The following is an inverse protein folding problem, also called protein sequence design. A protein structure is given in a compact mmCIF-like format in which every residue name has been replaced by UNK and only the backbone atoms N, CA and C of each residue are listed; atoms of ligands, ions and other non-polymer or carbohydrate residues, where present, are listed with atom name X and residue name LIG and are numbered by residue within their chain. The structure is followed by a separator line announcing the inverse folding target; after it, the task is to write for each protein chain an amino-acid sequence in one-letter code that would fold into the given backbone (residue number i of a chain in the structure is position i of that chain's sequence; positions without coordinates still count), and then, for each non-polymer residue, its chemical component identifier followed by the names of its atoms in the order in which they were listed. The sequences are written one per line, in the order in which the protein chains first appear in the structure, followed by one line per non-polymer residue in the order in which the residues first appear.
data_IF_485876672674
#
_entry.id   IF_485876672674
#
_cell.length_a   1.000
_cell.length_b   1.000
_cell.length_c   1.000
_cell.angle_alpha   90.00
_cell.angle_beta   90.00
_cell.angle_gamma   90.00
#
_symmetry.space_group_name_H-M   'P 1'
#
loop_
_entity.id
_entity.type
_entity.pdbx_description
1 polymer ?
#
# COMPACT_ATOMS: atom_id res chain seq x y z
N UNK A 1 8.08 14.85 -20.10
CA UNK A 1 8.23 16.13 -19.00
C UNK A 1 10.01 15.73 -18.69
N UNK A 2 10.66 15.57 -18.83
CA UNK A 2 12.04 15.20 -19.59
C UNK A 2 12.91 16.46 -20.19
N UNK A 3 11.51 16.39 -20.87
CA UNK A 3 12.06 17.06 -22.29
C UNK A 3 11.57 18.52 -22.27
N UNK A 4 10.74 18.80 -21.40
CA UNK A 4 10.13 19.52 -20.71
C UNK A 4 11.04 20.85 -19.94
N UNK A 5 11.64 19.50 -18.83
CA UNK A 5 12.97 19.52 -18.11
C UNK A 5 14.13 20.36 -18.75
N UNK A 6 14.71 19.36 -19.71
CA UNK A 6 15.99 19.97 -19.94
C UNK A 6 16.30 21.45 -21.63
N UNK A 7 14.88 21.66 -21.88
CA UNK A 7 13.98 23.18 -22.54
C UNK A 7 14.58 23.68 -21.49
N UNK A 8 14.49 23.88 -20.26
CA UNK A 8 14.51 24.61 -19.18
C UNK A 8 15.96 24.31 -18.60
N UNK A 9 17.24 23.88 -19.49
CA UNK A 9 18.13 23.50 -18.13
C UNK A 9 18.08 22.84 -17.17
N UNK A 10 17.31 22.16 -16.90
CA UNK A 10 17.26 21.18 -15.61
C UNK A 10 17.09 20.19 -15.94
N UNK A 11 18.00 19.38 -14.83
CA UNK A 11 17.82 18.00 -14.85
C UNK A 11 16.81 17.22 -14.03
N UNK A 12 15.95 16.54 -14.18
CA UNK A 12 14.85 15.79 -13.10
C UNK A 12 15.21 14.31 -12.71
N UNK A 13 15.03 14.22 -11.76
CA UNK A 13 15.09 12.72 -11.19
C UNK A 13 13.01 12.20 -11.36
N UNK A 14 13.01 10.21 -11.26
CA UNK A 14 11.67 9.99 -11.73
C UNK A 14 11.52 9.35 -10.46
N UNK A 15 10.45 9.08 -9.41
CA UNK A 15 10.31 8.39 -8.54
C UNK A 15 8.52 7.71 -8.70
N UNK A 16 9.16 6.47 -8.47
CA UNK A 16 7.33 5.71 -9.01
C UNK A 16 7.30 5.35 -7.33
N UNK A 17 5.67 4.87 -6.91
CA UNK A 17 5.54 4.50 -5.57
C UNK A 17 4.55 3.51 -6.28
N UNK A 18 5.07 2.13 -5.63
CA UNK A 18 4.13 1.19 -5.72
C UNK A 18 4.10 0.34 -4.34
N UNK A 19 3.07 -0.51 -4.34
CA UNK A 19 3.17 -2.02 -3.10
C UNK A 19 4.13 -2.89 -3.87
N UNK A 20 4.36 -4.28 -2.82
CA UNK A 20 5.14 -4.91 -2.89
C UNK A 20 4.79 -6.23 -2.20
N UNK A 21 4.75 -7.02 -2.72
CA UNK A 21 3.77 -8.67 -2.41
C UNK A 21 5.11 -9.58 -3.23
N UNK A 22 6.05 -10.04 -2.07
CA UNK A 22 7.01 -10.70 -2.86
C UNK A 22 6.99 -11.72 -2.07
N UNK A 23 7.34 -13.04 -2.51
CA UNK A 23 7.91 -14.54 -1.80
C UNK A 23 8.54 -15.62 -2.49
N UNK A 24 8.70 -16.25 -2.06
CA UNK A 24 9.94 -17.42 -3.07
C UNK A 24 9.39 -17.90 -4.25
N UNK A 25 7.72 -18.05 -4.98
CA UNK A 25 7.22 -18.28 -5.37
C UNK A 25 6.27 -17.55 -5.93
N UNK A 26 6.23 -17.37 -7.29
CA UNK A 26 4.81 -16.50 -7.65
C UNK A 26 3.41 -16.80 -7.11
N UNK A 27 3.10 -18.10 -7.06
CA UNK A 27 2.25 -18.67 -6.67
C UNK A 27 1.81 -18.04 -5.45
N UNK A 28 2.88 -18.38 -4.16
CA UNK A 28 2.77 -17.67 -2.42
C UNK A 28 1.98 -16.48 -3.08
N UNK A 29 3.30 -15.27 -3.98
CA UNK A 29 3.01 -13.87 -4.00
C UNK A 29 1.59 -13.77 -4.00
N UNK A 30 0.88 -14.39 -5.45
CA UNK A 30 -0.41 -14.38 -5.53
C UNK A 30 -1.64 -14.93 -4.63
N UNK A 31 -1.33 -15.98 -3.99
CA UNK A 31 -2.32 -16.07 -2.71
C UNK A 31 -1.74 -15.39 -1.89
N UNK A 32 -0.89 -14.43 -1.31
CA UNK A 32 -1.29 -13.67 -0.42
C UNK A 32 -1.91 -12.37 -0.82
N UNK A 33 -1.41 -12.13 -2.27
CA UNK A 33 -2.23 -11.05 -2.35
C UNK A 33 -4.14 -11.02 -2.69
N UNK A 34 -4.32 -12.41 -2.66
CA UNK A 34 -6.17 -12.87 -2.64
C UNK A 34 -6.40 -12.87 -1.15
N UNK A 35 -5.23 -13.03 -0.38
CA UNK A 35 -5.65 -13.00 1.28
C UNK A 35 -5.86 -12.12 1.71
N UNK A 36 -4.82 -11.20 1.19
CA UNK A 36 -4.84 -9.69 1.51
C UNK A 36 -6.07 -9.05 1.26
N UNK A 37 -6.92 -9.28 0.08
CA UNK A 37 -8.38 -8.09 -0.17
C UNK A 37 -9.38 -9.32 0.27
N UNK A 38 -9.37 -10.64 0.77
CA UNK A 38 -10.20 -11.69 1.16
C UNK A 38 -11.31 -10.70 2.02
N UNK A 39 -10.41 -10.34 3.38
CA UNK A 39 -11.32 -9.52 4.61
C UNK A 39 -12.02 -8.30 3.94
N UNK A 40 -11.60 -7.93 2.96
CA UNK A 40 -12.34 -6.19 2.53
C UNK A 40 -13.52 -6.67 2.37
N UNK A 41 -14.94 -6.12 3.24
CA UNK A 41 -16.21 -6.08 3.37
C UNK A 41 -16.51 -5.20 2.35
N UNK A 42 -17.73 -5.48 1.23
CA UNK A 42 -18.25 -4.82 -0.09
C UNK A 42 -18.45 -3.17 0.54
N UNK A 43 -19.16 -3.25 1.21
CA UNK A 43 -19.29 -2.36 1.61
C UNK A 43 -18.48 -1.26 2.32
N UNK A 44 -17.32 -1.60 2.70
CA UNK A 44 -16.15 -0.84 2.88
C UNK A 44 -14.92 -0.71 1.56
N UNK A 45 -15.54 -1.28 0.41
CA UNK A 45 -14.96 -0.92 -0.73
C UNK A 45 -15.25 0.18 -1.43
N UNK A 46 -16.90 -0.09 -1.17
CA UNK A 46 -17.74 0.85 -1.91
C UNK A 46 -17.63 2.22 -1.26
N UNK A 47 -17.56 2.17 0.45
CA UNK A 47 -17.11 3.82 -0.12
C UNK A 47 -15.69 4.18 0.23
N UNK A 48 -15.04 3.29 0.21
CA UNK A 48 -13.87 3.38 -0.06
C UNK A 48 -13.39 4.29 -1.54
N UNK A 49 -13.73 3.70 -2.67
CA UNK A 49 -14.45 3.93 -4.11
C UNK A 49 -14.85 5.13 -4.33
N UNK A 50 -16.04 5.40 -3.41
CA UNK A 50 -16.86 6.83 -3.48
C UNK A 50 -16.55 7.82 -3.10
N UNK A 51 -15.38 7.78 -1.91
CA UNK A 51 -14.63 9.16 -1.32
C UNK A 51 -13.69 9.31 -2.41
N UNK A 52 -12.83 8.22 -3.25
CA UNK A 52 -11.65 8.55 -4.34
C UNK A 52 -12.38 9.15 -5.36
N UNK A 53 -13.90 8.39 -5.34
CA UNK A 53 -13.84 9.50 -6.88
C UNK A 53 -14.81 10.72 -6.57
N UNK A 54 -14.70 11.19 -5.52
CA UNK A 54 -15.04 12.88 -4.98
C UNK A 54 -13.40 13.01 -4.80
N UNK A 55 -12.13 12.79 -5.28
CA UNK A 55 -10.87 13.75 -5.60
C UNK A 55 -10.85 14.42 -6.03
N UNK A 56 -10.32 15.52 -6.40
CA UNK A 56 -9.85 16.47 -7.72
C UNK A 56 -8.65 15.89 -8.27
N UNK A 57 -8.11 14.93 -7.43
CA UNK A 57 -6.63 13.83 -8.24
C UNK A 57 -7.02 13.30 -9.83
N UNK A 58 -7.00 13.87 -10.57
CA UNK A 58 -6.57 12.94 -11.49
C UNK A 58 -5.74 11.60 -11.85
N UNK A 59 -5.02 11.46 -10.78
CA UNK A 59 -4.41 10.52 -11.00
C UNK A 59 -5.01 9.20 -9.81
N UNK A 60 -5.77 9.85 -8.75
CA UNK A 60 -6.66 9.06 -7.99
C UNK A 60 -7.72 8.42 -8.86
N UNK A 61 -8.62 9.65 -10.04
CA UNK A 61 -9.42 9.18 -11.21
C UNK A 61 -9.42 8.26 -11.49
N UNK A 62 -8.36 7.96 -12.11
CA UNK A 62 -7.41 7.16 -13.22
C UNK A 62 -7.45 5.55 -12.02
N UNK A 63 -6.73 5.44 -11.01
CA UNK A 63 -7.18 4.48 -10.52
C UNK A 63 -8.72 3.75 -10.36
N UNK A 64 -9.12 5.19 -9.29
CA UNK A 64 -10.45 4.10 -9.35
C UNK A 64 -11.29 3.50 -10.30
N UNK A 65 -10.94 4.01 -12.04
CA UNK A 65 -11.44 3.10 -13.04
C UNK A 65 -11.14 1.56 -13.37
N UNK A 66 -9.75 1.67 -12.41
CA UNK A 66 -9.38 0.12 -12.85
C UNK A 66 -9.88 -0.96 -11.70
N UNK A 67 -11.03 -0.32 -11.04
CA UNK A 67 -11.85 -1.65 -9.70
C UNK A 67 -12.81 -1.48 -10.13
N UNK A 68 -13.50 -0.74 -11.40
CA UNK A 68 -15.05 -0.96 -12.13
C UNK A 68 -15.93 -0.74 -11.16
N UNK A 69 -15.88 0.51 -9.85
CA UNK A 69 -16.49 0.68 -8.94
C UNK A 69 -16.77 -0.21 -8.07
N UNK A 70 -15.44 -1.44 -8.02
CA UNK A 70 -14.75 -2.47 -6.82
C UNK A 70 -16.12 -3.41 -6.88
N UNK A 71 -16.40 -3.76 -8.05
CA UNK A 71 -16.94 -4.73 -8.71
C UNK A 71 -15.93 -6.16 -8.89
N UNK A 72 -14.79 -5.35 -9.08
CA UNK A 72 -13.76 -6.53 -9.34
C UNK A 72 -12.51 -7.22 -8.36
N UNK A 73 -13.07 -8.53 -7.97
CA UNK A 73 -12.03 -8.69 -6.86
C UNK A 73 -11.15 -9.86 -7.07
N UNK A 74 -11.36 -10.25 -8.45
CA UNK A 74 -10.34 -11.67 -8.41
C UNK A 74 -8.64 -11.09 -8.77
N UNK A 75 -7.67 -11.64 -9.00
CA UNK A 75 -6.86 -11.60 -9.78
C UNK A 75 -6.63 -11.25 -11.39
N UNK A 76 -7.75 -11.86 -11.99
CA UNK A 76 -7.79 -11.91 -13.22
C UNK A 76 -8.24 -10.10 -13.89
N UNK A 77 -9.12 -9.91 -13.00
CA UNK A 77 -9.79 -8.80 -12.65
C UNK A 77 -8.84 -7.41 -12.64
N UNK A 78 -8.03 -7.56 -11.63
CA UNK A 78 -7.19 -6.59 -11.20
C UNK A 78 -5.53 -6.60 -11.46
N UNK A 79 -5.03 -7.91 -11.79
CA UNK A 79 -3.83 -7.93 -12.87
C UNK A 79 -4.00 -7.12 -14.33
N UNK A 80 -3.46 -5.75 -13.97
CA UNK A 80 -3.71 -4.64 -15.00
C UNK A 80 -2.30 -4.75 -16.35
N UNK A 81 -1.05 -5.86 -16.02
CA UNK A 81 0.05 -5.91 -16.35
C UNK A 81 0.54 -6.88 -16.08
N UNK A 82 1.20 -7.98 -16.35
CA UNK A 82 2.29 -9.12 -15.63
C UNK A 82 2.56 -8.66 -14.48
N UNK A 83 1.97 -9.23 -13.26
CA UNK A 83 2.98 -9.15 -11.79
C UNK A 83 2.48 -7.54 -11.39
N UNK A 84 1.46 -6.67 -11.83
CA UNK A 84 1.39 -5.25 -11.62
C UNK A 84 0.17 -5.47 -11.52
N UNK A 85 -0.39 -5.15 -10.03
CA UNK A 85 -1.64 -5.63 -9.32
C UNK A 85 -2.88 -4.61 -8.92
N UNK A 86 -3.90 -4.05 -9.12
CA UNK A 86 -4.28 -3.13 -8.04
C UNK A 86 -5.40 -3.27 -7.59
N UNK A 87 -5.11 -4.51 -6.97
CA UNK A 87 -6.00 -5.10 -5.84
C UNK A 87 -5.62 -4.07 -4.65
N UNK A 88 -4.59 -3.81 -4.14
CA UNK A 88 -4.71 -2.79 -2.80
C UNK A 88 -5.58 -1.67 -3.01
N UNK A 89 -5.69 -1.10 -4.32
CA UNK A 89 -6.02 0.61 -4.49
C UNK A 89 -7.37 0.12 -4.44
N UNK A 90 -8.23 -1.13 -4.28
CA UNK A 90 -9.73 -0.82 -3.64
C UNK A 90 -10.07 -0.18 -2.52
N UNK A 91 -8.83 0.18 -1.46
CA UNK A 91 -9.49 0.62 0.01
C UNK A 91 -8.44 1.33 0.09
N UNK A 92 -7.04 1.55 -0.68
CA UNK A 92 -6.46 2.30 -0.20
C UNK A 92 -5.66 3.24 -0.98
N UNK A 93 -5.96 5.09 -0.88
CA UNK A 93 -5.58 5.60 -1.62
C UNK A 93 -3.72 5.79 -2.23
N UNK A 94 -3.56 6.75 -3.05
CA UNK A 94 -2.54 7.23 -3.45
C UNK A 94 -1.87 5.82 -4.27
N UNK A 95 -0.93 5.02 -4.06
CA UNK A 95 0.01 3.88 -4.96
C UNK A 95 -1.09 2.88 -4.76
N UNK A 96 -2.20 2.65 -5.48
CA UNK A 96 -3.16 1.64 -5.67
C UNK A 96 -2.95 0.54 -6.77
N UNK A 97 -1.33 0.51 -7.11
CA UNK A 97 -1.14 -0.71 -7.43
C UNK A 97 -0.01 -1.60 -6.70
N UNK A 98 0.49 -2.87 -6.78
CA UNK A 98 1.12 -3.89 -5.87
C UNK A 98 1.97 -4.36 -7.61
N UNK A 99 3.53 -4.63 -7.10
CA UNK A 99 4.48 -5.90 -7.54
C UNK A 99 4.24 -6.90 -6.69
N UNK A 100 3.31 -7.75 -7.55
CA UNK A 100 3.29 -9.38 -7.22
C UNK A 100 4.06 -10.78 -7.74
N UNK A 101 4.59 -11.17 -7.27
CA UNK A 101 5.39 -12.37 -7.55
C UNK A 101 6.53 -12.85 -6.76
N UNK A 102 7.03 -13.79 -7.43
CA UNK A 102 8.48 -14.35 -7.04
C UNK A 102 10.03 -13.33 -6.66
N UNK A 103 10.90 -13.68 -5.90
CA UNK A 103 11.39 -12.31 -6.04
C UNK A 103 12.23 -12.21 -7.39
N UNK A 104 12.66 -13.03 -8.18
CA UNK A 104 12.71 -12.74 -9.89
C UNK A 104 12.26 -11.96 -10.62
N UNK A 105 10.82 -12.38 -10.18
CA UNK A 105 9.70 -11.21 -11.15
C UNK A 105 9.52 -10.01 -10.76
N UNK A 106 9.65 -10.07 -9.44
CA UNK A 106 9.63 -8.50 -8.75
C UNK A 106 10.78 -7.93 -9.41
N UNK A 107 11.77 -8.32 -8.86
CA UNK A 107 13.46 -7.65 -9.47
C UNK A 107 13.28 -7.43 -10.97
N UNK A 108 12.80 -8.13 -11.64
CA UNK A 108 12.81 -8.12 -13.31
C UNK A 108 11.62 -6.73 -13.29
N UNK A 109 10.70 -6.86 -12.89
CA UNK A 109 9.80 -5.79 -13.20
C UNK A 109 10.46 -3.88 -12.31
N UNK A 110 10.82 -4.25 -11.38
CA UNK A 110 11.76 -3.21 -11.07
C UNK A 110 12.96 -2.64 -12.13
N UNK A 111 13.65 -3.68 -12.41
CA UNK A 111 14.29 -2.84 -13.64
C UNK A 111 14.00 -2.51 -15.13
N UNK A 112 12.60 -3.16 -15.17
CA UNK A 112 11.98 -2.72 -16.69
C UNK A 112 11.72 -1.13 -16.26
N UNK A 113 11.09 -1.19 -15.30
CA UNK A 113 10.91 0.73 -14.50
C UNK A 113 12.33 1.29 -14.52
N UNK A 114 13.42 0.96 -13.95
CA UNK A 114 14.68 1.54 -14.22
C UNK A 114 15.07 1.65 -15.48
N UNK A 115 14.99 0.88 -16.63
CA UNK A 115 15.43 1.00 -18.01
C UNK A 115 14.73 1.74 -18.50
N UNK A 116 13.03 2.25 -18.22
CA UNK A 116 12.44 3.64 -18.19
C UNK A 116 12.74 5.01 -17.70
N UNK A 117 14.37 4.90 -17.31
CA UNK A 117 14.49 6.25 -16.45
C UNK A 117 14.22 6.37 -15.06
N UNK A 118 13.26 5.68 -14.38
CA UNK A 118 12.78 5.48 -12.85
C UNK A 118 13.84 5.22 -12.04
N UNK A 119 14.52 6.43 -11.71
CA UNK A 119 15.61 6.15 -10.60
C UNK A 119 15.36 5.67 -8.94
N UNK A 120 14.25 6.48 -8.70
CA UNK A 120 13.71 6.42 -7.22
C UNK A 120 12.25 5.47 -7.35
N UNK A 121 12.23 4.44 -5.88
CA UNK A 121 11.24 3.52 -5.80
C UNK A 121 10.87 3.52 -4.31
N UNK A 122 10.02 4.23 -4.48
CA UNK A 122 9.15 4.28 -2.95
C UNK A 122 8.43 3.15 -2.53
N UNK A 123 8.52 2.42 -1.55
CA UNK A 123 8.10 0.81 -2.13
C UNK A 123 7.15 0.63 -0.44
N UNK A 124 6.09 -0.16 0.04
CA UNK A 124 5.32 -0.55 0.70
C UNK A 124 5.14 -1.85 0.80
N UNK A 125 5.21 -2.48 1.86
CA UNK A 125 4.48 -3.93 2.20
C UNK A 125 3.33 -3.74 3.46
N UNK A 126 3.05 -4.76 3.39
CA UNK A 126 1.74 -5.04 4.70
C UNK A 126 1.89 -6.59 5.31
N UNK A 127 2.06 -6.36 6.41
CA UNK A 127 2.83 -5.57 7.11
C UNK A 127 4.09 -4.67 7.08
N UNK A 128 4.32 -3.26 7.74
CA UNK A 128 5.21 -3.05 6.74
C UNK A 128 6.75 -3.32 7.04
N UNK A 129 6.78 -3.75 8.61
CA UNK A 129 8.07 -4.17 8.89
C UNK A 129 9.02 -5.74 8.07
N UNK A 130 7.88 -6.66 8.50
CA UNK A 130 7.94 -7.60 7.96
C UNK A 130 8.44 -7.89 6.39
N UNK A 131 7.03 -6.61 5.61
CA UNK A 131 7.59 -6.83 4.53
C UNK A 131 8.88 -6.30 3.90
N UNK A 132 9.07 -5.23 4.73
CA UNK A 132 10.76 -4.30 4.79
C UNK A 132 11.63 -5.18 4.61
N UNK A 133 11.98 -6.27 5.90
CA UNK A 133 12.67 -7.67 6.15
C UNK A 133 12.37 -8.65 4.40
N UNK A 134 11.74 -8.85 4.67
CA UNK A 134 11.45 -9.72 3.11
C UNK A 134 11.66 -9.26 2.06
N UNK A 135 11.43 -7.95 1.48
CA UNK A 135 11.85 -7.39 0.27
C UNK A 135 13.57 -7.23 0.41
N UNK A 136 14.13 -7.05 1.50
CA UNK A 136 15.67 -6.49 1.45
C UNK A 136 16.61 -8.14 1.34
N UNK A 137 15.61 -9.02 1.92
CA UNK A 137 16.27 -10.58 1.98
C UNK A 137 16.16 -11.25 1.11
N UNK A 138 15.30 -10.76 0.06
CA UNK A 138 14.25 -11.61 -1.44
C UNK A 138 15.21 -10.85 -2.66
N UNK A 139 14.88 -9.92 -2.61
CA UNK A 139 15.38 -8.79 -3.48
C UNK A 139 16.08 -8.01 -3.73
N UNK A 140 16.48 -7.51 -2.64
CA UNK A 140 17.88 -6.74 -2.66
C UNK A 140 19.35 -7.09 -3.63
N UNK A 141 19.24 -8.84 -3.31
CA UNK A 141 20.49 -9.35 -3.54
C UNK A 141 20.11 -9.84 -5.02
N UNK A 142 19.59 -9.28 -6.03
CA UNK A 142 18.92 -9.06 -7.18
C UNK A 142 19.22 -8.05 -8.12
N UNK A 143 19.63 -7.14 -7.21
CA UNK A 143 19.22 -5.84 -7.93
C UNK A 143 21.01 -5.09 -7.51
N UNK A 144 21.38 -4.45 -8.88
CA UNK A 144 22.51 -3.72 -8.79
C UNK A 144 22.41 -2.46 -7.71
N UNK A 145 21.67 -2.51 -6.39
CA UNK A 145 22.10 -1.19 -5.30
C UNK A 145 23.37 -1.59 -4.66
N UNK A 146 23.90 -0.19 -4.40
CA UNK A 146 24.43 0.16 -3.15
C UNK A 146 23.95 0.62 -1.85
N UNK A 147 23.74 -0.47 -0.67
CA UNK A 147 23.75 -0.10 0.48
C UNK A 147 24.13 1.46 1.04
N UNK A 148 23.08 2.27 1.37
CA UNK A 148 23.72 3.45 1.82
C UNK A 148 23.72 3.04 3.73
N UNK A 149 24.84 3.82 4.35
CA UNK A 149 25.04 3.17 5.77
C UNK A 149 23.88 4.38 6.45
N UNK A 150 23.75 5.86 5.53
CA UNK A 150 23.52 6.65 5.91
C UNK A 150 21.79 7.21 5.03
N UNK A 151 20.78 7.64 5.21
CA UNK A 151 19.83 8.17 4.57
C UNK A 151 20.67 9.50 4.66
N UNK A 152 21.13 10.57 3.27
CA UNK A 152 20.61 11.22 3.14
C UNK A 152 19.50 12.19 3.92
N UNK A 153 19.73 13.15 4.72
CA UNK A 153 18.89 13.63 5.78
C UNK A 153 17.85 14.95 5.22
N UNK A 154 16.77 14.37 5.78
CA UNK A 154 15.60 15.64 5.91
C UNK A 154 14.48 15.05 6.57
N UNK A 155 13.55 16.05 7.62
CA UNK A 155 12.93 15.33 8.13
C UNK A 155 11.31 15.31 7.61
N UNK A 156 10.99 13.85 7.07
CA UNK A 156 9.53 14.15 6.42
C UNK A 156 8.91 14.71 6.92
N UNK A 157 8.29 16.13 7.27
CA UNK A 157 7.39 17.12 7.76
C UNK A 157 5.91 16.39 6.89
N UNK A 158 5.56 15.38 7.30
CA UNK A 158 3.95 15.28 7.18
C UNK A 158 3.40 13.93 7.27
N UNK A 159 2.23 13.58 6.90
CA UNK A 159 2.04 12.30 7.13
C UNK A 159 2.27 11.33 6.22
N UNK A 160 3.33 10.26 6.74
CA UNK A 160 3.34 9.17 5.39
C UNK A 160 2.39 7.58 5.85
N UNK A 161 1.78 7.91 4.74
CA UNK A 161 0.77 6.50 5.32
C UNK A 161 -0.48 6.96 5.28
N UNK A 162 -1.17 5.75 5.50
CA UNK A 162 -3.07 5.36 5.20
C UNK A 162 -3.81 6.48 5.68
N UNK A 163 -4.23 7.33 5.29
CA UNK A 163 -5.79 8.23 5.74
C UNK A 163 -6.48 7.49 6.23
N UNK A 164 -7.12 6.09 6.14
CA UNK A 164 -8.33 5.37 6.63
C UNK A 164 -7.85 4.72 8.40
N UNK A 165 -6.08 4.55 8.33
CA UNK A 165 -5.52 3.84 9.78
C UNK A 165 -5.86 4.92 10.58
N UNK A 166 -5.24 6.49 10.04
CA UNK A 166 -5.59 7.72 10.83
C UNK A 166 -7.02 8.55 11.40
N UNK A 167 -7.82 8.03 10.68
CA UNK A 167 -8.87 8.33 10.94
C UNK A 167 -10.02 7.35 11.80
N UNK A 168 -9.96 6.21 11.26
CA UNK A 168 -10.04 5.17 12.18
C UNK A 168 -9.46 4.42 12.86
N UNK A 169 -9.50 4.58 14.26
CA UNK A 169 -9.10 3.39 15.28
C UNK A 169 -9.70 2.46 15.31
N UNK A 170 -9.34 0.87 15.24
CA UNK A 170 -10.51 -0.13 15.93
C UNK A 170 -10.85 0.36 17.95
N UNK A 171 -12.01 0.49 18.00
CA UNK A 171 -12.12 0.45 19.05
C UNK A 171 -12.01 -0.86 19.57
N UNK A 172 -10.86 -0.79 20.48
CA UNK A 172 -10.52 -1.90 21.51
C UNK A 172 -11.95 -2.79 21.99
N UNK A 173 -11.94 -3.83 21.43
CA UNK A 173 -12.79 -4.40 22.42
C UNK A 173 -12.76 -4.37 23.82
N UNK A 174 -14.07 -3.93 24.04
CA UNK A 174 -13.91 -3.36 25.91
C UNK A 174 -13.53 -4.70 26.77
N UNK A 175 -12.19 -4.85 27.40
CA UNK A 175 -12.05 -6.24 28.12
C UNK A 175 -13.01 -5.67 29.51
N UNK A 176 -13.85 -6.87 29.43
CA UNK A 176 -14.08 -6.41 30.96
C UNK A 176 -13.40 -6.90 31.93
N UNK A 177 -12.74 -6.41 32.85
CA UNK A 177 -12.63 -6.63 33.90
C UNK A 177 -11.98 -5.02 34.76
N UNK A 178 -12.87 -5.43 35.91
CA UNK A 178 -12.67 -4.18 36.81
C UNK A 178 -14.15 -3.87 36.89
N UNK A 179 -13.76 -3.83 39.16
CA UNK A 179 -13.77 -4.38 40.01
C UNK A 179 -14.81 -4.01 41.22
N UNK A 180 -15.20 -4.70 42.11
CA UNK A 180 -15.88 -4.82 43.53
C UNK A 180 -15.56 -3.54 43.86
N UNK A 181 -16.81 -3.64 44.58
CA UNK A 181 -16.49 -2.06 45.84
C UNK A 181 -16.57 -0.77 45.95
N UNK A 182 -17.35 -0.17 45.89
CA UNK A 182 -17.89 0.96 46.79
C UNK A 182 -19.40 1.40 46.67
N UNK A 183 -20.13 1.38 47.45
CA UNK A 183 -20.73 2.67 48.05
C UNK A 183 -21.94 2.38 47.79
N UNK A 184 -22.20 1.80 49.64
CA UNK A 184 -23.44 2.54 50.41
C UNK A 184 -25.02 2.73 49.54
N UNK A 185 -25.59 1.73 49.52
CA UNK A 185 -26.55 1.66 49.47
C UNK A 185 -27.42 2.17 50.45
N UNK A 186 -27.78 3.35 51.23
CA UNK A 186 -28.51 4.50 51.68
C UNK A 186 -29.74 4.12 51.38
N UNK A 187 -30.78 3.92 52.25
CA UNK A 187 -32.35 4.26 52.25
C UNK A 187 -33.10 2.91 51.34
N UNK A 188 -33.59 2.16 51.52
CA UNK A 188 -34.85 1.39 51.32
C UNK A 188 -36.02 1.91 52.51
N UNK A 189 -36.39 2.86 52.60
CA UNK A 189 -37.80 3.15 53.42
C UNK A 189 -39.10 2.57 52.34
N UNK A 190 -39.76 1.53 52.84
CA UNK A 190 -40.79 0.99 52.76
C UNK A 190 -41.19 -0.17 53.82
#
# INVERSE_FOLDING_TARGET
MREKAERRGRQVKFGIRLHVIVRETDEEAWADAERLISRLKDETVVQAQAAFARMDSEGQRRMAQLHAGGTKRSRKDLEISPNLWAGVGLVRGGAGTALVGSAQAVADRIKEYADLGIDTFVLSGYPHLEEAYRFAELVFPLLPVNVQEKLGGGNPGGPFGETVANLYSPRAAASGAAASEREQVRVSQS
#
